data_IF_424192860953
#
_entry.id   IF_424192860953
#
_cell.length_a   1.000
_cell.length_b   1.000
_cell.length_c   1.000
_cell.angle_alpha   90.00
_cell.angle_beta   90.00
_cell.angle_gamma   90.00
#
_symmetry.space_group_name_H-M   'P 1'
#
loop_
_entity.id
_entity.type
_entity.pdbx_description
1 polymer ?
#
# COMPACT_ATOMS: atom_id res chain seq x y z
N UNK A 1 -10.15 -30.12 -3.73
CA UNK A 1 -9.97 -28.79 -3.67
C UNK A 1 -11.14 -27.96 -4.41
N UNK A 2 -10.97 -26.25 -2.82
CA UNK A 2 -11.88 -25.75 -4.14
C UNK A 2 -11.71 -25.21 -5.18
N UNK A 3 -12.57 -24.93 -6.02
CA UNK A 3 -12.30 -24.47 -7.27
C UNK A 3 -13.09 -23.40 -7.81
N UNK A 4 -13.40 -22.39 -8.20
CA UNK A 4 -14.47 -21.94 -8.58
C UNK A 4 -14.66 -21.53 -9.91
N UNK A 5 -16.10 -22.04 -10.27
CA UNK A 5 -16.83 -22.22 -12.01
C UNK A 5 -16.58 -21.02 -12.81
N UNK A 6 -16.04 -19.78 -12.57
CA UNK A 6 -15.67 -18.37 -12.97
C UNK A 6 -14.63 -18.45 -13.56
N UNK A 7 -14.59 -17.69 -14.88
CA UNK A 7 -13.07 -17.49 -14.91
C UNK A 7 -12.12 -16.29 -14.02
N UNK A 8 -10.85 -16.80 -13.09
CA UNK A 8 -10.31 -16.07 -12.50
C UNK A 8 -9.18 -15.01 -13.47
N UNK A 9 -9.13 -13.69 -12.28
CA UNK A 9 -8.34 -12.74 -13.40
C UNK A 9 -6.93 -13.13 -12.32
N UNK A 10 -6.33 -12.80 -13.10
CA UNK A 10 -4.45 -12.69 -12.44
C UNK A 10 -4.24 -11.12 -12.87
N UNK A 11 -3.66 -10.65 -11.82
CA UNK A 11 -3.03 -9.25 -12.03
C UNK A 11 -1.53 -9.10 -11.78
N UNK A 12 -0.84 -8.90 -12.30
CA UNK A 12 0.94 -8.43 -11.92
C UNK A 12 1.07 -7.12 -11.97
N UNK A 13 1.20 -6.64 -10.29
CA UNK A 13 1.26 -5.61 -9.62
C UNK A 13 2.97 -5.80 -9.17
N UNK A 14 3.52 -5.09 -10.11
CA UNK A 14 5.49 -5.00 -10.13
C UNK A 14 5.64 -6.20 -9.58
N UNK A 15 5.61 -7.51 -9.52
CA UNK A 15 6.11 -9.11 -9.90
C UNK A 15 4.93 -9.74 -9.13
N UNK A 16 4.24 -9.04 -8.40
CA UNK A 16 3.21 -9.87 -7.29
C UNK A 16 2.21 -9.77 -8.25
N UNK A 17 1.93 -11.27 -8.06
CA UNK A 17 0.87 -12.20 -9.00
C UNK A 17 -0.73 -11.96 -7.63
N UNK A 18 -1.71 -10.99 -8.20
CA UNK A 18 -2.83 -11.01 -7.08
C UNK A 18 -3.98 -11.89 -8.03
N UNK A 19 -5.07 -12.92 -7.44
CA UNK A 19 -5.74 -13.55 -8.16
C UNK A 19 -5.53 -14.63 -7.99
N UNK A 20 -6.14 -15.87 -9.58
CA UNK A 20 -6.36 -17.28 -9.84
C UNK A 20 -6.97 -17.95 -8.85
N UNK A 21 -6.94 -19.47 -9.24
CA UNK A 21 -7.92 -20.05 -8.55
C UNK A 21 -7.08 -20.82 -7.30
N UNK A 22 -7.58 -20.98 -6.20
CA UNK A 22 -7.21 -21.90 -5.10
C UNK A 22 -5.92 -22.45 -4.97
N UNK A 23 -4.96 -22.14 -4.70
CA UNK A 23 -3.40 -22.84 -5.11
C UNK A 23 -2.73 -22.72 -5.82
N UNK A 24 -2.99 -21.51 -7.01
CA UNK A 24 -2.45 -21.58 -7.83
C UNK A 24 -1.10 -20.17 -7.78
N UNK A 25 -1.53 -19.30 -6.75
CA UNK A 25 -0.70 -17.93 -6.33
C UNK A 25 -0.65 -18.28 -4.71
N UNK A 26 0.35 -18.08 -4.27
CA UNK A 26 0.17 -17.86 -2.59
C UNK A 26 -0.89 -16.54 -2.40
N UNK A 27 -1.06 -16.80 -1.11
CA UNK A 27 -2.03 -15.37 -0.56
C UNK A 27 -0.43 -14.16 -0.44
N UNK A 28 -1.15 -12.94 -0.81
CA UNK A 28 -0.39 -11.59 -0.52
C UNK A 28 -1.09 -11.24 0.75
N UNK A 29 0.25 -10.78 1.51
CA UNK A 29 -0.18 -10.19 2.74
C UNK A 29 0.20 -8.69 2.46
N UNK A 30 -0.91 -7.96 3.42
CA UNK A 30 -0.55 -6.36 3.26
C UNK A 30 -0.75 -5.62 4.43
N UNK A 31 0.48 -5.64 4.38
CA UNK A 31 0.55 -5.04 6.13
C UNK A 31 0.85 -3.13 6.08
N UNK A 32 0.09 -2.79 6.89
CA UNK A 32 -0.48 -1.27 7.35
C UNK A 32 1.05 -0.58 7.78
N UNK A 33 1.57 0.19 7.05
CA UNK A 33 2.30 1.12 7.99
C UNK A 33 1.65 3.10 8.35
N UNK A 34 1.86 3.43 9.16
CA UNK A 34 1.42 4.44 9.53
C UNK A 34 0.15 4.93 10.12
N UNK A 35 -0.76 3.78 9.96
CA UNK A 35 -1.89 4.00 10.79
C UNK A 35 -2.25 4.81 12.38
N UNK A 36 -3.19 4.92 12.36
CA UNK A 36 -3.20 5.60 13.51
C UNK A 36 -2.80 5.01 15.16
N UNK A 37 -1.98 5.94 15.69
CA UNK A 37 -1.59 5.04 17.19
C UNK A 37 -0.28 4.22 16.83
N UNK A 38 0.02 4.31 15.29
CA UNK A 38 1.12 3.37 15.22
C UNK A 38 2.63 4.24 15.76
N UNK A 39 2.96 3.73 16.48
CA UNK A 39 4.05 4.06 17.37
C UNK A 39 5.60 4.50 16.92
N UNK A 40 5.70 4.42 15.60
CA UNK A 40 6.81 4.70 14.86
C UNK A 40 6.39 6.46 14.64
N UNK A 41 5.11 6.70 14.59
CA UNK A 41 4.65 8.11 13.91
C UNK A 41 4.51 9.08 15.61
N UNK A 42 5.16 10.05 15.08
CA UNK A 42 5.28 10.86 16.28
C UNK A 42 4.15 12.43 15.68
N UNK A 43 3.81 12.52 14.56
CA UNK A 43 2.69 13.68 14.09
C UNK A 43 1.99 13.26 13.18
N UNK A 44 1.26 12.22 13.21
CA UNK A 44 0.26 12.35 12.05
C UNK A 44 -0.15 13.11 11.11
N UNK A 45 -0.62 14.46 11.70
CA UNK A 45 -0.75 15.09 10.51
C UNK A 45 0.07 15.87 9.83
N UNK A 46 1.73 15.86 10.71
CA UNK A 46 2.72 16.09 9.81
C UNK A 46 3.70 15.69 8.85
N UNK A 47 3.58 14.08 9.14
CA UNK A 47 3.80 12.96 8.81
C UNK A 47 5.65 13.04 9.24
N UNK A 48 5.71 13.34 10.77
CA UNK A 48 6.78 12.98 11.32
C UNK A 48 6.76 11.36 12.01
N UNK A 49 7.95 10.84 11.32
CA UNK A 49 8.01 9.75 11.96
C UNK A 49 9.42 9.11 12.58
N UNK A 50 9.43 8.03 13.12
CA UNK A 50 10.87 7.61 13.19
C UNK A 50 11.72 6.76 12.25
N UNK A 51 12.22 6.98 11.01
CA UNK A 51 12.77 6.58 10.04
C UNK A 51 13.04 5.13 10.00
N UNK A 52 14.26 5.24 11.02
CA UNK A 52 14.90 3.67 11.66
C UNK A 52 13.88 2.65 11.91
N UNK A 53 12.66 3.20 12.92
CA UNK A 53 11.75 2.16 13.18
C UNK A 53 11.31 1.51 12.17
N UNK A 54 11.19 2.56 11.40
CA UNK A 54 10.03 2.58 10.00
C UNK A 54 10.43 1.63 9.07
N UNK A 55 11.82 1.68 8.82
CA UNK A 55 12.50 0.83 8.01
C UNK A 55 12.85 -0.61 8.37
N UNK A 56 13.11 -0.38 10.05
CA UNK A 56 13.22 -1.92 10.26
C UNK A 56 11.87 -2.80 10.55
N UNK A 57 11.30 -2.21 10.32
CA UNK A 57 9.67 -2.80 9.94
C UNK A 57 9.21 -3.09 8.74
N UNK A 58 9.59 -2.72 7.28
CA UNK A 58 9.79 -2.52 6.59
C UNK A 58 10.56 -3.90 6.18
N UNK A 59 12.04 -3.56 6.61
CA UNK A 59 12.95 -4.99 6.23
C UNK A 59 12.59 -6.16 7.11
N UNK A 60 12.26 -6.47 7.99
CA UNK A 60 11.41 -7.59 8.75
C UNK A 60 10.25 -8.11 7.97
N UNK A 61 9.56 -7.13 7.34
CA UNK A 61 8.33 -8.31 6.56
C UNK A 61 9.15 -8.79 5.45
N UNK A 62 10.12 -7.91 4.62
CA UNK A 62 10.94 -8.87 3.87
C UNK A 62 11.69 -10.07 3.89
N UNK A 63 12.44 -9.52 4.90
CA UNK A 63 12.77 -11.02 5.38
C UNK A 63 12.15 -11.78 5.70
N UNK A 64 10.65 -11.95 6.16
CA UNK A 64 9.93 -12.99 6.40
C UNK A 64 9.19 -13.11 5.10
N UNK A 65 8.54 -12.19 4.06
CA UNK A 65 8.42 -12.97 2.59
C UNK A 65 9.67 -13.77 1.63
N UNK A 66 11.11 -13.21 2.40
CA UNK A 66 11.99 -14.41 1.67
C UNK A 66 11.82 -15.46 2.14
N UNK A 67 12.16 -15.65 3.58
CA UNK A 67 12.06 -16.93 4.29
C UNK A 67 10.78 -17.25 3.64
N UNK A 68 9.69 -17.28 4.08
CA UNK A 68 8.21 -18.13 3.50
C UNK A 68 7.96 -18.04 2.26
N UNK A 69 8.00 -17.81 1.33
CA UNK A 69 7.75 -17.57 -0.20
C UNK A 69 6.47 -16.78 -0.17
N UNK A 70 5.80 -16.16 0.96
CA UNK A 70 4.62 -15.18 0.75
C UNK A 70 4.99 -14.45 0.32
N UNK A 71 4.62 -13.32 -0.90
CA UNK A 71 4.58 -12.39 -1.30
C UNK A 71 3.78 -10.82 0.06
N UNK A 72 4.11 -9.81 -0.03
CA UNK A 72 3.61 -9.08 0.46
C UNK A 72 3.60 -7.14 -0.01
N UNK A 73 2.54 -6.43 0.36
CA UNK A 73 2.32 -5.11 -0.11
C UNK A 73 2.07 -4.31 1.29
N UNK A 74 2.48 -2.92 0.96
CA UNK A 74 2.62 -1.96 1.76
C UNK A 74 1.24 -1.40 1.72
N UNK A 75 -0.05 -1.02 3.06
CA UNK A 75 -0.72 -0.05 2.99
C UNK A 75 -0.25 1.04 3.74
N UNK A 76 0.06 1.80 2.79
CA UNK A 76 0.32 3.39 3.27
C UNK A 76 -0.48 4.10 3.99
N UNK A 77 -0.99 4.55 5.14
CA UNK A 77 -2.10 4.94 5.36
C UNK A 77 -1.74 6.65 5.83
N UNK A 78 -2.48 7.63 5.62
CA UNK A 78 -2.59 8.98 5.81
C UNK A 78 -2.99 9.56 6.14
N UNK A 79 -3.54 10.86 6.84
CA UNK A 79 -4.81 11.39 7.06
C UNK A 79 -4.61 12.84 6.80
N UNK A 80 -3.66 13.16 6.13
CA UNK A 80 -3.53 14.49 5.93
C UNK A 80 -2.82 14.81 4.35
N UNK A 81 -2.90 15.80 3.51
CA UNK A 81 -2.01 15.67 2.28
C UNK A 81 -0.45 15.95 2.52
N UNK A 82 -0.23 16.75 3.73
CA UNK A 82 1.49 16.55 3.41
C UNK A 82 1.83 15.24 4.09
N UNK A 83 0.67 14.49 4.88
CA UNK A 83 1.57 13.14 5.49
C UNK A 83 1.55 12.51 4.62
N UNK A 84 0.93 12.00 3.71
CA UNK A 84 0.58 10.86 2.79
C UNK A 84 1.66 11.35 1.82
N UNK A 85 2.04 12.46 1.20
CA UNK A 85 3.10 12.43 0.90
C UNK A 85 4.77 12.29 1.43
N UNK A 86 5.35 12.65 2.02
CA UNK A 86 6.11 12.37 3.07
C UNK A 86 6.18 10.83 2.94
N UNK A 87 4.69 10.41 3.52
CA UNK A 87 4.76 8.57 3.95
C UNK A 87 5.30 7.61 2.48
N UNK A 88 4.18 8.04 1.93
CA UNK A 88 5.28 7.37 -0.01
C UNK A 88 6.58 8.08 -0.23
N UNK A 89 6.81 8.86 -0.31
CA UNK A 89 8.52 9.13 -0.66
C UNK A 89 9.03 8.48 0.19
N UNK A 90 8.73 7.87 1.52
CA UNK A 90 9.72 7.59 2.64
C UNK A 90 9.60 5.66 2.02
N UNK A 91 8.35 4.94 1.82
CA UNK A 91 8.11 3.88 1.69
C UNK A 91 8.62 3.63 0.63
N UNK A 92 8.42 4.34 -0.59
CA UNK A 92 9.28 4.05 -2.06
C UNK A 92 10.73 4.10 -2.32
N UNK A 93 11.30 5.16 -1.33
CA UNK A 93 12.86 4.60 -1.37
C UNK A 93 12.93 3.67 -0.55
N UNK A 94 11.90 3.28 0.64
CA UNK A 94 12.91 2.54 1.52
C UNK A 94 12.57 0.41 0.53
N UNK A 95 11.62 0.32 0.05
CA UNK A 95 11.35 -0.67 -0.70
C UNK A 95 11.24 -0.84 -1.78
N UNK A 96 11.04 -1.93 -2.80
CA UNK A 96 10.52 -1.75 -4.09
C UNK A 96 8.88 -2.19 -3.88
N UNK A 97 8.45 -2.56 -3.22
CA UNK A 97 7.40 -3.84 -3.24
C UNK A 97 6.01 -2.83 -3.52
N UNK A 98 5.00 -3.11 -4.00
CA UNK A 98 3.78 -2.52 -4.65
C UNK A 98 2.99 -1.46 -3.01
N UNK A 99 2.48 -1.02 -3.12
CA UNK A 99 2.04 -0.06 -2.45
C UNK A 99 0.80 -0.30 -2.33
N UNK A 100 -0.41 0.33 -1.53
CA UNK A 100 -1.69 0.48 -1.29
C UNK A 100 -1.42 2.04 -0.64
N UNK A 101 -2.09 2.82 -1.49
CA UNK A 101 -2.54 4.33 -1.19
C UNK A 101 -3.90 4.62 -0.19
N UNK A 102 -3.76 4.71 1.10
CA UNK A 102 -4.97 4.66 2.19
C UNK A 102 -5.02 6.00 2.57
N UNK A 103 -5.71 6.51 1.92
CA UNK A 103 -6.35 8.24 2.72
C UNK A 103 -7.71 8.27 3.47
N UNK A 104 -8.01 7.32 4.02
CA UNK A 104 -9.45 6.98 4.78
C UNK A 104 -10.58 7.34 4.56
N UNK A 105 -10.81 7.42 3.02
CA UNK A 105 -12.00 8.36 2.54
C UNK A 105 -12.37 9.49 2.28
N UNK A 106 -10.67 10.08 2.44
CA UNK A 106 -10.42 11.81 2.29
C UNK A 106 -10.24 11.92 1.16
N UNK A 107 -11.05 12.51 0.10
CA UNK A 107 -11.03 13.08 -1.03
C UNK A 107 -9.88 13.86 -1.50
N UNK A 108 -9.61 14.74 -0.10
CA UNK A 108 -8.69 15.84 -0.78
C UNK A 108 -7.06 15.59 -0.81
N UNK A 109 -6.75 14.25 0.46
CA UNK A 109 -5.97 13.54 0.64
C UNK A 109 -5.50 12.73 -0.43
N UNK A 110 -6.56 11.76 -1.17
CA UNK A 110 -6.73 11.26 -2.24
C UNK A 110 -6.17 11.69 -3.43
N UNK A 111 -7.16 12.93 -3.58
CA UNK A 111 -6.24 13.47 -4.95
C UNK A 111 -4.78 14.00 -5.05
N UNK A 112 -4.30 14.56 -3.46
CA UNK A 112 -2.84 15.16 -3.27
C UNK A 112 -1.79 13.93 -3.94
N UNK A 113 -2.08 12.38 -3.05
CA UNK A 113 -1.47 11.60 -3.50
C UNK A 113 -1.41 11.04 -4.29
N UNK A 114 -2.79 10.67 -4.96
CA UNK A 114 -2.41 10.46 -6.78
C UNK A 114 -1.78 10.90 -7.12
N UNK A 115 -2.04 12.75 -7.13
CA UNK A 115 -1.25 13.63 -8.53
C UNK A 115 0.66 13.23 -7.84
N UNK A 116 0.49 12.82 -6.74
CA UNK A 116 2.02 12.62 -5.73
C UNK A 116 2.61 11.27 -6.70
N UNK A 117 2.00 10.71 -6.63
CA UNK A 117 2.69 9.48 -7.34
C UNK A 117 2.49 9.25 -8.82
N UNK A 118 1.53 10.11 -9.43
CA UNK A 118 1.53 10.22 -11.06
C UNK A 118 2.48 10.71 -11.48
N UNK A 119 3.42 12.19 -10.56
CA UNK A 119 4.42 12.69 -10.89
C UNK A 119 5.99 12.34 -10.84
N UNK A 120 5.92 11.46 -9.51
CA UNK A 120 7.41 10.53 -9.46
C UNK A 120 7.71 9.67 -9.97
N UNK A 121 6.28 9.09 -11.00
CA UNK A 121 5.91 7.72 -11.75
C UNK A 121 6.16 6.46 -10.91
N UNK A 122 5.09 6.44 -10.24
CA UNK A 122 4.90 5.41 -9.50
C UNK A 122 3.44 4.39 -9.35
N UNK A 123 2.99 5.55 -10.95
CA UNK A 123 1.27 4.52 -10.78
C UNK A 123 1.60 2.78 -11.20
N UNK A 124 2.45 2.58 -11.43
CA UNK A 124 2.20 1.11 -11.92
C UNK A 124 2.43 0.11 -10.65
N UNK A 125 3.08 0.89 -9.29
CA UNK A 125 3.66 0.39 -8.38
C UNK A 125 2.04 0.51 -7.44
N UNK A 126 1.59 1.45 -7.39
CA UNK A 126 0.59 1.60 -6.29
C UNK A 126 -0.86 1.40 -6.74
N UNK A 127 -1.60 0.90 -5.66
CA UNK A 127 -2.72 0.76 -5.58
C UNK A 127 -3.93 1.75 -4.83
N UNK A 128 -4.91 2.38 -5.39
CA UNK A 128 -5.85 3.16 -5.07
C UNK A 128 -6.74 2.52 -3.90
N UNK A 129 -6.30 2.93 -2.37
CA UNK A 129 -7.07 2.44 -1.67
C UNK A 129 -8.32 3.18 -0.73
N UNK A 130 -9.59 3.33 -0.76
CA UNK A 130 -10.26 2.52 -1.86
C UNK A 130 -11.47 3.03 -2.74
N UNK A 131 -11.85 2.66 -3.45
CA UNK A 131 -13.05 2.97 -3.99
C UNK A 131 -14.64 2.06 -3.24
N UNK A 132 -15.00 2.88 -2.86
CA UNK A 132 -16.47 2.15 -2.25
C UNK A 132 -17.79 2.89 -2.64
N UNK A 133 -18.94 2.87 -2.02
CA UNK A 133 -20.13 3.16 -2.41
C UNK A 133 -20.13 4.78 -1.83
N UNK A 134 -19.50 5.04 -1.46
CA UNK A 134 -19.48 6.62 -0.24
C UNK A 134 -18.42 7.12 -1.63
N UNK A 135 -17.32 6.96 -2.50
CA UNK A 135 -16.62 7.55 -3.20
C UNK A 135 -17.14 8.25 -4.00
N UNK A 136 -16.89 9.67 -4.16
CA UNK A 136 -17.05 10.72 -5.43
C UNK A 136 -16.82 10.50 -6.51
N UNK A 137 -17.43 10.94 -7.62
CA UNK A 137 -16.96 11.10 -8.97
C UNK A 137 -15.64 11.63 -9.34
N UNK A 138 -15.34 12.57 -8.73
CA UNK A 138 -13.66 12.58 -8.27
C UNK A 138 -13.07 11.65 -8.40
N UNK A 139 -12.94 10.79 -7.93
CA UNK A 139 -12.37 9.42 -7.79
C UNK A 139 -12.32 8.76 -8.53
N UNK A 140 -13.26 8.78 -9.73
CA UNK A 140 -13.28 7.72 -10.69
C UNK A 140 -12.61 8.00 -12.06
#
# INVERSE_FOLDING_TARGET
MFRYNSEQKIFNIKGIKVGGQPGENPPVLIGSIFYHKHKVVEDEKKGLFKKDEAEKLIKNVEELSDKTKIPFMLDVVGSSPESIVKYIEFVTSATYVPILVDTLGDVAVASVALQYVKEVGLTERTIYNSLTAKSKDEEY
#
